data_IF_542519113890
#
_entry.id   IF_542519113890
#
_cell.length_a   1.000
_cell.length_b   1.000
_cell.length_c   1.000
_cell.angle_alpha   90.00
_cell.angle_beta   90.00
_cell.angle_gamma   90.00
#
_symmetry.space_group_name_H-M   'P 1'
#
loop_
_entity.id
_entity.type
_entity.pdbx_description
1 polymer ?
#
# COMPACT_ATOMS: atom_id res chain seq x y z
N UNK A 1 -44.20 35.90 -15.77
CA UNK A 1 -43.47 35.13 -14.58
C UNK A 1 -42.54 33.98 -15.46
N UNK A 2 -41.34 34.46 -15.55
CA UNK A 2 -39.66 33.47 -16.45
C UNK A 2 -39.07 32.95 -15.66
N UNK A 3 -39.55 31.45 -15.85
CA UNK A 3 -38.97 30.53 -16.00
C UNK A 3 -37.09 31.08 -15.81
N UNK A 4 -36.22 31.05 -14.97
CA UNK A 4 -34.81 31.35 -14.54
C UNK A 4 -33.80 29.98 -14.02
N UNK A 5 -34.45 28.79 -13.95
CA UNK A 5 -33.97 28.16 -13.25
C UNK A 5 -32.78 26.68 -13.78
N UNK A 6 -32.82 27.00 -15.48
CA UNK A 6 -31.92 25.76 -16.57
C UNK A 6 -30.61 26.25 -16.03
N UNK A 7 -30.33 27.77 -16.18
CA UNK A 7 -28.53 27.73 -17.00
C UNK A 7 -28.04 27.41 -15.43
N UNK A 8 -28.11 27.80 -14.41
CA UNK A 8 -27.17 28.37 -12.94
C UNK A 8 -26.56 26.65 -13.25
N UNK A 9 -27.57 25.38 -13.06
CA UNK A 9 -27.54 24.57 -12.59
C UNK A 9 -26.58 23.19 -13.92
N UNK A 10 -26.80 24.08 -15.22
CA UNK A 10 -25.92 23.19 -16.16
C UNK A 10 -24.03 23.97 -16.00
N UNK A 11 -24.18 25.29 -15.06
CA UNK A 11 -22.94 25.95 -15.42
C UNK A 11 -22.19 25.01 -14.24
N UNK A 12 -22.91 24.80 -13.20
CA UNK A 12 -22.39 23.98 -12.04
C UNK A 12 -22.01 22.94 -12.12
N UNK A 13 -22.55 22.12 -12.91
CA UNK A 13 -22.25 20.59 -13.25
C UNK A 13 -21.49 20.78 -14.68
N UNK A 14 -21.26 21.72 -15.02
CA UNK A 14 -20.53 21.70 -16.04
C UNK A 14 -18.48 21.93 -15.53
N UNK A 15 -19.03 23.26 -14.08
CA UNK A 15 -17.27 23.60 -13.40
C UNK A 15 -17.22 22.06 -12.98
N UNK A 16 -18.26 21.08 -12.28
CA UNK A 16 -18.02 19.82 -11.47
C UNK A 16 -17.31 18.77 -12.37
N UNK A 17 -17.72 18.67 -13.56
CA UNK A 17 -17.20 17.82 -14.46
C UNK A 17 -15.53 18.30 -14.65
N UNK A 18 -15.54 19.25 -15.01
CA UNK A 18 -14.00 20.06 -15.27
C UNK A 18 -13.14 19.60 -13.83
N UNK A 19 -13.82 19.62 -12.95
CA UNK A 19 -13.07 19.53 -11.69
C UNK A 19 -12.68 18.07 -11.19
N UNK A 20 -13.72 17.20 -11.78
CA UNK A 20 -13.91 15.81 -12.08
C UNK A 20 -12.07 15.22 -12.80
N UNK A 21 -12.84 15.44 -14.21
CA UNK A 21 -11.69 15.16 -14.95
C UNK A 21 -9.76 16.08 -14.47
N UNK A 22 -9.83 17.09 -13.85
CA UNK A 22 -9.09 16.98 -13.43
C UNK A 22 -8.20 16.02 -12.13
N UNK A 23 -9.30 16.15 -11.24
CA UNK A 23 -8.96 15.18 -10.18
C UNK A 23 -8.24 13.89 -10.67
N UNK A 24 -9.23 13.07 -11.74
CA UNK A 24 -9.04 11.97 -12.29
C UNK A 24 -7.53 11.38 -12.91
N UNK A 25 -6.97 12.81 -13.69
CA UNK A 25 -5.52 12.90 -14.14
C UNK A 25 -4.63 13.10 -13.14
N UNK A 26 -4.81 14.03 -12.11
CA UNK A 26 -4.15 14.10 -10.97
C UNK A 26 -3.56 12.57 -10.27
N UNK A 27 -4.89 12.02 -9.73
CA UNK A 27 -4.63 10.56 -9.23
C UNK A 27 -4.30 9.47 -10.04
N UNK A 28 -4.44 9.16 -11.46
CA UNK A 28 -3.59 8.96 -12.20
C UNK A 28 -2.27 8.80 -12.37
N UNK A 29 -1.79 10.23 -12.06
CA UNK A 29 -0.22 10.61 -12.46
C UNK A 29 0.44 10.51 -10.97
N UNK A 30 -0.17 10.19 -9.74
CA UNK A 30 0.34 10.25 -8.42
C UNK A 30 0.77 9.03 -8.10
N UNK A 31 -0.57 7.78 -8.36
CA UNK A 31 -0.63 6.27 -8.50
C UNK A 31 0.21 6.03 -9.06
N UNK A 32 0.66 6.27 -10.68
CA UNK A 32 1.49 5.89 -11.52
C UNK A 32 3.17 6.05 -10.82
N UNK A 33 2.86 7.16 -10.15
CA UNK A 33 4.28 7.46 -9.84
C UNK A 33 5.04 6.36 -8.36
N UNK A 34 3.42 6.33 -7.59
CA UNK A 34 3.91 5.43 -6.45
C UNK A 34 4.36 3.76 -6.85
N UNK A 35 3.19 3.49 -7.64
CA UNK A 35 4.08 2.07 -8.08
C UNK A 35 4.98 1.92 -8.59
N UNK A 36 5.77 2.97 -9.78
CA UNK A 36 6.94 3.14 -10.49
C UNK A 36 8.14 3.35 -8.69
N UNK A 37 7.68 4.32 -8.25
CA UNK A 37 8.71 5.05 -7.05
C UNK A 37 8.87 4.67 -5.87
N UNK A 38 8.08 3.70 -5.32
CA UNK A 38 7.97 3.16 -3.92
C UNK A 38 9.22 1.89 -3.98
N UNK A 39 9.76 1.74 -2.91
CA UNK A 39 10.99 1.03 -2.69
C UNK A 39 11.03 -0.91 -3.50
N UNK A 40 9.43 -0.92 -3.51
CA UNK A 40 9.04 -2.25 -4.32
C UNK A 40 8.79 -2.10 -6.00
N UNK A 41 8.97 -0.36 -6.06
CA UNK A 41 8.70 -0.50 -7.43
C UNK A 41 9.92 -0.72 -8.66
N UNK A 42 10.30 0.26 -9.53
CA UNK A 42 11.20 0.09 -10.57
C UNK A 42 12.56 -0.16 -9.89
N UNK A 43 12.80 0.23 -8.86
CA UNK A 43 14.82 -0.06 -8.50
C UNK A 43 14.54 -1.71 -7.45
N UNK A 44 13.06 -2.14 -7.30
CA UNK A 44 13.30 -3.52 -6.52
C UNK A 44 14.24 -4.37 -6.82
N UNK A 45 13.85 -4.95 -8.12
CA UNK A 45 14.83 -6.02 -8.80
C UNK A 45 16.86 -5.60 -9.09
N UNK A 46 16.58 -4.51 -9.74
CA UNK A 46 18.00 -3.89 -9.54
C UNK A 46 18.74 -3.93 -8.34
N UNK A 47 18.20 -3.63 -7.15
CA UNK A 47 18.91 -2.96 -5.96
C UNK A 47 18.57 -4.51 -5.28
N UNK A 48 18.01 -5.54 -5.07
CA UNK A 48 17.97 -7.00 -4.69
C UNK A 48 19.58 -7.75 -5.11
N UNK A 49 19.44 -7.48 -6.94
CA UNK A 49 20.39 -7.58 -7.87
C UNK A 49 21.67 -7.26 -7.48
N UNK A 50 21.64 -5.96 -7.15
CA UNK A 50 22.99 -5.25 -6.78
C UNK A 50 23.63 -5.95 -5.78
N UNK A 51 22.81 -5.79 -4.31
CA UNK A 51 23.50 -6.74 -3.20
C UNK A 51 23.71 -7.55 -3.59
N UNK A 52 22.58 -8.35 -4.04
CA UNK A 52 23.12 -9.93 -4.36
C UNK A 52 24.66 -10.30 -4.84
N UNK A 53 24.73 -9.40 -6.24
CA UNK A 53 25.70 -9.75 -6.89
C UNK A 53 27.35 -9.33 -6.84
N UNK A 54 26.64 -7.63 -6.13
CA UNK A 54 28.43 -6.87 -6.07
C UNK A 54 28.61 -7.05 -4.42
N UNK A 55 27.36 -6.55 -3.51
CA UNK A 55 28.24 -6.78 -2.20
C UNK A 55 28.15 -8.35 -1.22
N UNK A 56 27.57 -9.33 -2.52
CA UNK A 56 27.72 -10.50 -2.25
C UNK A 56 26.66 -11.07 -0.89
N UNK A 57 25.79 -10.38 -0.33
CA UNK A 57 24.86 -10.31 0.62
C UNK A 57 23.96 -11.65 0.56
N UNK A 58 23.60 -12.18 1.58
CA UNK A 58 22.47 -13.33 2.16
C UNK A 58 21.16 -12.86 2.02
N UNK A 59 20.23 -13.59 2.02
CA UNK A 59 19.16 -13.08 1.95
C UNK A 59 18.72 -12.41 3.29
N UNK A 60 19.21 -12.83 4.45
CA UNK A 60 18.70 -11.82 5.79
C UNK A 60 19.01 -10.59 5.57
N UNK A 61 20.71 -10.34 5.24
CA UNK A 61 21.10 -9.22 5.01
C UNK A 61 20.52 -8.22 4.18
N UNK A 62 20.16 -9.00 3.14
CA UNK A 62 19.23 -7.94 1.89
C UNK A 62 17.84 -7.67 2.37
N UNK A 63 17.29 -8.52 2.98
CA UNK A 63 15.60 -8.51 4.00
C UNK A 63 16.13 -7.31 4.50
N UNK A 64 16.45 -7.40 5.57
CA UNK A 64 17.15 -6.54 6.86
C UNK A 64 17.39 -4.77 6.17
N UNK A 65 18.06 -4.89 5.27
CA UNK A 65 18.42 -3.56 4.59
C UNK A 65 16.78 -3.09 3.83
N UNK A 66 16.16 -3.73 3.50
CA UNK A 66 14.91 -3.05 2.70
C UNK A 66 14.17 -2.99 3.95
N UNK A 67 13.88 -3.93 4.80
CA UNK A 67 13.03 -3.41 6.25
C UNK A 67 13.00 -1.36 6.30
N UNK A 68 14.33 -1.62 6.51
CA UNK A 68 14.83 -0.30 6.54
C UNK A 68 13.81 0.72 5.97
N UNK A 69 13.31 0.46 4.62
CA UNK A 69 12.83 1.43 3.82
C UNK A 69 10.99 1.41 4.67
N UNK A 70 10.44 0.34 4.93
CA UNK A 70 9.37 0.30 5.73
C UNK A 70 8.93 1.05 6.43
N UNK A 71 9.67 1.93 7.13
CA UNK A 71 9.52 2.25 8.79
C UNK A 71 8.82 3.91 7.80
N UNK A 72 9.33 4.25 7.20
CA UNK A 72 8.58 5.48 6.63
C UNK A 72 6.94 5.17 6.18
N UNK A 73 6.85 3.95 5.83
CA UNK A 73 5.02 3.42 5.60
C UNK A 73 4.48 3.37 6.75
N UNK A 74 5.26 2.29 7.80
CA UNK A 74 4.78 2.28 9.17
C UNK A 74 4.29 3.76 9.77
N UNK A 75 5.00 4.53 9.70
CA UNK A 75 4.47 6.42 10.52
C UNK A 75 3.34 6.76 9.93
N UNK A 76 3.25 6.88 8.34
CA UNK A 76 1.89 7.43 7.63
C UNK A 76 0.94 8.13 8.39
N UNK A 77 0.25 7.53 9.48
CA UNK A 77 -0.72 8.30 10.58
C UNK A 77 -0.11 9.74 10.70
N UNK A 78 1.16 10.00 11.06
CA UNK A 78 1.44 11.21 11.44
C UNK A 78 2.12 11.55 10.31
N UNK A 79 2.28 11.91 9.08
CA UNK A 79 2.28 12.92 7.82
C UNK A 79 0.86 13.64 7.59
N UNK A 80 -0.84 12.64 7.90
CA UNK A 80 -1.38 13.14 8.11
C UNK A 80 -1.74 14.24 9.25
N UNK A 81 -1.60 13.92 10.34
CA UNK A 81 -1.74 14.46 11.35
C UNK A 81 -1.22 16.03 10.85
N UNK A 82 0.41 15.91 10.64
CA UNK A 82 1.39 17.15 10.33
C UNK A 82 0.58 18.16 9.63
N UNK A 83 0.49 17.60 8.42
CA UNK A 83 -0.09 18.17 7.24
C UNK A 83 -1.85 18.86 7.27
N UNK A 84 -2.20 18.23 8.40
CA UNK A 84 -3.85 18.73 8.70
C UNK A 84 -3.85 19.70 9.28
N UNK A 85 -2.87 20.20 10.20
CA UNK A 85 -3.17 20.85 11.23
C UNK A 85 -2.10 22.37 11.11
N UNK A 86 -0.73 21.52 10.09
CA UNK A 86 0.47 22.88 10.60
C UNK A 86 0.47 23.24 8.83
N UNK A 87 -0.49 24.20 8.08
CA UNK A 87 0.10 24.39 6.65
C UNK A 87 1.33 25.03 6.51
N UNK A 88 1.58 23.82 5.71
CA UNK A 88 3.34 25.22 5.01
C UNK A 88 2.72 26.23 3.53
N UNK A 89 3.60 27.09 3.94
CA UNK A 89 3.37 28.21 3.10
C UNK A 89 1.70 28.24 3.02
N UNK A 90 0.85 28.07 3.83
CA UNK A 90 -0.73 28.05 3.83
C UNK A 90 -0.84 27.07 3.44
N UNK A 91 -0.65 26.29 3.10
CA UNK A 91 -1.11 24.95 2.20
C UNK A 91 -1.01 23.61 2.76
N UNK A 92 -2.31 22.97 3.37
CA UNK A 92 -1.88 21.65 4.01
C UNK A 92 -1.44 20.30 3.10
N UNK A 93 -1.84 20.41 1.83
CA UNK A 93 -1.48 19.43 0.94
C UNK A 93 -0.43 19.58 -0.30
N UNK A 94 -0.66 20.95 -0.73
CA UNK A 94 -0.15 21.28 -1.71
C UNK A 94 1.65 21.54 -1.93
N UNK A 95 1.49 22.49 -0.90
CA UNK A 95 3.40 22.55 -0.36
C UNK A 95 4.06 21.07 -0.14
N UNK A 96 3.39 20.66 0.80
CA UNK A 96 4.31 19.11 1.53
C UNK A 96 4.44 18.34 -0.23
N UNK A 97 3.37 18.17 -0.51
CA UNK A 97 3.18 17.01 -1.79
C UNK A 97 4.70 17.65 -2.71
N UNK A 98 4.48 19.24 -3.42
CA UNK A 98 5.81 19.90 -4.26
C UNK A 98 7.08 19.31 -3.38
N UNK A 99 6.80 19.45 -2.30
CA UNK A 99 8.64 19.47 -1.19
C UNK A 99 8.83 18.14 -1.07
N UNK A 100 7.82 16.81 -0.69
CA UNK A 100 7.92 15.29 -1.12
C UNK A 100 8.73 15.34 -2.10
N UNK A 101 8.03 15.51 -3.34
CA UNK A 101 7.96 15.25 -4.65
C UNK A 101 9.57 15.36 -5.15
N UNK A 102 9.96 16.58 -4.93
CA UNK A 102 11.09 17.55 -5.42
C UNK A 102 12.06 16.35 -4.77
N UNK A 103 12.19 16.06 -3.11
CA UNK A 103 12.48 15.08 -2.32
C UNK A 103 12.99 13.96 -2.84
N UNK A 104 12.07 13.56 -3.29
CA UNK A 104 12.03 12.06 -3.90
C UNK A 104 12.94 11.96 -5.42
N UNK A 105 12.77 13.19 -6.02
CA UNK A 105 13.86 13.26 -7.27
C UNK A 105 14.80 13.28 -6.97
N UNK A 106 15.76 14.33 -6.41
CA UNK A 106 16.77 14.41 -5.56
C UNK A 106 17.34 13.06 -4.88
N UNK A 107 16.22 12.31 -4.37
CA UNK A 107 17.09 10.75 -3.47
C UNK A 107 17.49 9.78 -4.45
N UNK A 108 16.58 10.05 -5.91
CA UNK A 108 16.80 8.77 -6.95
C UNK A 108 17.44 9.45 -7.73
N UNK A 109 18.21 10.73 -8.19
CA UNK A 109 19.48 11.23 -8.53
C UNK A 109 20.28 10.48 -7.85
N UNK A 110 20.68 11.04 -6.61
CA UNK A 110 21.79 10.68 -5.52
C UNK A 110 21.93 8.80 -5.43
N UNK A 111 20.52 7.84 -5.48
CA UNK A 111 20.60 6.55 -5.81
C UNK A 111 21.71 6.56 -7.16
N UNK A 112 21.18 7.18 -8.54
CA UNK A 112 21.81 6.54 -9.55
C UNK A 112 23.01 7.07 -9.80
N UNK A 113 23.59 7.35 -8.51
CA UNK A 113 25.11 7.90 -8.89
C UNK A 113 25.87 7.18 -7.25
N UNK A 114 25.43 6.76 -6.14
CA UNK A 114 25.90 6.18 -5.10
C UNK A 114 26.29 4.95 -5.59
N UNK A 115 27.03 3.90 -4.96
CA UNK A 115 27.67 2.67 -4.84
C UNK A 115 28.13 2.35 -3.69
N UNK A 116 27.77 2.93 -3.00
CA UNK A 116 28.32 2.33 -1.54
C UNK A 116 27.08 2.09 -0.63
N UNK A 117 26.51 0.70 0.26
CA UNK A 117 25.69 0.63 0.38
C UNK A 117 24.73 1.58 1.87
N UNK A 118 26.07 1.65 2.68
CA UNK A 118 25.82 2.60 3.80
C UNK A 118 25.25 4.32 2.81
N UNK A 119 26.12 4.53 2.11
CA UNK A 119 25.58 6.04 1.54
C UNK A 119 23.76 5.77 0.40
N UNK A 120 23.95 4.73 0.14
CA UNK A 120 22.44 4.39 -0.55
C UNK A 120 21.52 4.45 0.31
N UNK A 121 21.70 4.11 1.69
CA UNK A 121 20.50 3.61 2.97
C UNK A 121 20.60 5.24 3.17
N UNK A 122 20.80 5.98 2.72
CA UNK A 122 20.29 7.74 3.25
C UNK A 122 19.70 8.78 1.99
N UNK A 123 20.15 7.71 0.78
CA UNK A 123 19.76 8.38 -0.30
C UNK A 123 18.09 7.38 -0.49
N UNK A 124 18.06 6.48 -0.04
CA UNK A 124 16.94 5.55 -0.49
C UNK A 124 15.81 5.57 0.86
N UNK A 125 16.39 6.17 1.96
CA UNK A 125 15.27 6.62 2.94
C UNK A 125 14.70 7.89 2.88
N UNK A 126 15.64 8.52 2.23
CA UNK A 126 14.69 10.31 1.18
C UNK A 126 13.71 9.83 0.41
N UNK A 127 14.31 8.90 -0.32
CA UNK A 127 13.08 8.64 -1.13
C UNK A 127 11.56 7.86 -0.62
N UNK A 128 11.80 7.32 0.33
CA UNK A 128 11.10 6.23 0.89
C UNK A 128 10.47 7.11 1.66
N UNK A 129 10.76 8.22 2.64
CA UNK A 129 10.26 9.65 3.04
C UNK A 129 9.02 10.27 2.42
N UNK A 130 9.94 10.28 1.41
CA UNK A 130 8.99 11.25 0.08
C UNK A 130 7.88 11.20 -0.26
N UNK A 131 8.08 9.34 -0.90
CA UNK A 131 7.00 8.57 -1.38
C UNK A 131 6.17 8.43 -0.53
N UNK A 132 6.45 7.92 0.93
CA UNK A 132 5.52 7.65 1.76
C UNK A 132 4.50 8.98 2.25
N UNK A 133 5.07 10.45 2.38
CA UNK A 133 4.42 11.33 2.12
C UNK A 133 3.43 11.86 1.29
N UNK A 134 4.01 11.90 0.01
CA UNK A 134 2.97 11.94 -1.15
C UNK A 134 2.18 10.69 -1.00
N UNK A 135 2.09 10.17 -0.82
CA UNK A 135 1.21 8.83 -1.02
C UNK A 135 -0.01 8.96 0.05
N UNK A 136 0.62 9.10 1.24
CA UNK A 136 -0.80 9.72 2.31
C UNK A 136 -1.22 11.12 2.15
N UNK A 137 -0.97 11.76 1.64
CA UNK A 137 -1.37 13.49 1.15
C UNK A 137 -2.20 12.90 -0.10
N UNK A 138 -1.53 12.58 -1.35
CA UNK A 138 -2.58 11.90 -2.14
C UNK A 138 -4.02 11.26 -1.91
N UNK A 139 -3.89 10.24 -0.62
CA UNK A 139 -4.43 9.62 0.08
C UNK A 139 -5.82 10.57 0.68
N UNK A 140 -5.42 11.58 1.34
CA UNK A 140 -6.35 12.59 1.89
C UNK A 140 -7.13 13.61 0.79
N UNK A 141 -6.41 13.73 -0.41
CA UNK A 141 -7.07 14.79 -1.22
C UNK A 141 -8.21 13.72 -1.81
N UNK A 142 -7.82 12.45 -2.32
CA UNK A 142 -8.95 11.73 -2.44
C UNK A 142 -10.14 11.24 -1.82
N UNK A 143 -9.58 11.05 -0.35
CA UNK A 143 -11.08 11.35 0.62
C UNK A 143 -11.79 12.63 0.55
N UNK A 144 -11.21 13.53 0.63
CA UNK A 144 -11.56 14.68 0.98
C UNK A 144 -12.68 15.09 -0.26
N UNK A 145 -11.66 14.60 -1.75
CA UNK A 145 -12.62 15.14 -3.14
C UNK A 145 -13.41 14.00 -2.97
N UNK A 146 -13.24 12.61 -3.16
CA UNK A 146 -14.20 11.47 -3.50
C UNK A 146 -15.52 11.72 -2.08
N UNK A 147 -15.37 12.77 -1.63
CA UNK A 147 -16.53 12.62 -0.25
C UNK A 147 -17.69 13.38 -0.95
N UNK A 148 -16.87 14.91 -1.34
CA UNK A 148 -17.24 15.79 -1.87
C UNK A 148 -18.14 16.02 -2.75
N UNK A 149 -17.45 15.04 -4.04
CA UNK A 149 -18.10 14.76 -4.90
C UNK A 149 -18.94 13.70 -5.11
N UNK A 150 -19.29 12.63 -4.14
CA UNK A 150 -19.82 11.30 -3.41
C UNK A 150 -19.22 10.12 -4.97
N UNK A 151 -18.05 10.63 -5.20
CA UNK A 151 -17.09 9.71 -6.32
C UNK A 151 -16.33 8.71 -5.61
N UNK A 152 -16.20 8.62 -4.36
CA UNK A 152 -14.91 7.75 -3.97
C UNK A 152 -14.80 6.74 -4.11
N UNK A 153 -15.71 6.03 -4.78
CA UNK A 153 -15.39 4.42 -5.63
C UNK A 153 -14.73 4.58 -6.67
N UNK A 154 -14.94 5.85 -7.88
CA UNK A 154 -14.26 6.12 -8.89
C UNK A 154 -12.79 6.23 -8.75
N UNK A 155 -12.46 7.57 -7.75
CA UNK A 155 -10.77 7.80 -7.60
C UNK A 155 -10.32 6.27 -6.65
N UNK A 156 -11.02 5.33 -5.81
CA UNK A 156 -10.32 4.33 -5.56
C UNK A 156 -9.61 3.60 -6.58
N UNK A 157 -10.90 3.58 -7.53
CA UNK A 157 -10.35 2.58 -8.45
C UNK A 157 -9.36 2.89 -9.27
N UNK A 158 -9.19 4.48 -9.87
CA UNK A 158 -8.36 4.85 -10.24
C UNK A 158 -6.82 4.66 -9.61
N UNK A 159 -6.92 4.87 -8.31
CA UNK A 159 -5.65 4.47 -7.44
C UNK A 159 -5.01 2.79 -7.73
N UNK A 160 -6.12 2.01 -7.65
CA UNK A 160 -5.50 0.69 -7.67
C UNK A 160 -5.40 0.33 -9.17
N UNK A 161 -6.07 0.99 -10.34
CA UNK A 161 -5.82 0.62 -11.63
C UNK A 161 -4.23 1.56 -11.73
N UNK A 162 -3.81 2.61 -11.91
CA UNK A 162 -3.02 3.16 -11.88
C UNK A 162 -1.25 2.50 -10.84
N UNK A 163 -1.32 2.46 -9.95
CA UNK A 163 -0.60 1.61 -9.08
C UNK A 163 0.00 0.12 -9.50
N UNK A 164 -1.44 -0.43 -9.76
CA UNK A 164 -0.63 -1.83 -10.67
C UNK A 164 -0.39 -1.83 -12.02
N UNK A 165 -0.94 -0.95 -12.84
CA UNK A 165 -0.39 -0.82 -14.01
C UNK A 165 1.35 -0.36 -13.99
N UNK A 166 1.52 0.40 -12.91
CA UNK A 166 2.53 1.21 -12.62
C UNK A 166 3.70 0.35 -11.86
N UNK A 167 3.31 -0.68 -11.26
CA UNK A 167 3.84 -1.92 -10.32
C UNK A 167 4.02 -3.29 -11.53
N UNK A 168 3.27 -3.28 -12.82
CA UNK A 168 3.20 -4.07 -13.85
C UNK A 168 4.59 -3.67 -14.51
N UNK A 169 4.71 -2.55 -15.14
CA UNK A 169 5.73 -2.04 -15.56
C UNK A 169 7.25 -1.72 -15.18
N UNK A 170 6.97 -1.46 -13.92
CA UNK A 170 8.73 -1.57 -12.59
C UNK A 170 8.39 -3.06 -12.86
N UNK A 171 8.34 -3.91 -12.99
CA UNK A 171 8.96 -5.31 -12.91
C UNK A 171 9.13 -6.02 -13.79
N UNK A 172 8.63 -5.46 -15.38
CA UNK A 172 9.19 -5.70 -16.33
C UNK A 172 10.14 -4.90 -16.84
N UNK A 173 10.16 -3.74 -16.68
CA UNK A 173 11.12 -2.45 -17.03
C UNK A 173 12.81 -3.17 -16.06
N UNK A 174 12.28 -3.24 -14.97
CA UNK A 174 13.42 -3.71 -13.91
C UNK A 174 14.10 -4.94 -14.31
N UNK A 175 13.29 -6.39 -14.28
CA UNK A 175 13.99 -7.25 -15.20
C UNK A 175 14.48 -6.82 -16.06
N UNK A 176 14.12 -6.53 -17.36
CA UNK A 176 15.01 -6.01 -18.74
C UNK A 176 16.11 -5.13 -17.80
N UNK A 177 16.01 -4.44 -17.01
CA UNK A 177 17.66 -3.30 -17.40
C UNK A 177 18.69 -4.72 -16.40
N UNK A 178 18.15 -5.14 -15.52
CA UNK A 178 18.94 -6.41 -14.89
C UNK A 178 19.42 -7.43 -15.64
N UNK A 179 18.69 -7.92 -16.50
CA UNK A 179 19.20 -8.89 -17.77
C UNK A 179 19.80 -8.49 -18.71
N UNK A 180 20.37 -6.81 -19.16
CA UNK A 180 20.76 -6.47 -20.14
C UNK A 180 21.90 -5.83 -19.40
N UNK A 181 22.09 -5.16 -18.53
CA UNK A 181 23.26 -4.33 -17.43
C UNK A 181 23.90 -5.24 -16.70
N UNK A 182 25.26 -4.72 -16.49
CA UNK A 182 25.95 -4.80 -14.96
C UNK A 182 25.25 -4.24 -14.26
N UNK A 183 25.17 -5.03 -12.76
CA UNK A 183 24.34 -5.02 -11.29
C UNK A 183 24.28 -3.15 -10.99
N UNK A 184 25.30 -2.31 -10.88
CA UNK A 184 25.37 -1.35 -10.51
C UNK A 184 24.82 -0.80 -11.77
N UNK A 185 24.90 -0.53 -13.33
CA UNK A 185 24.33 0.08 -14.28
C UNK A 185 22.81 -0.17 -14.41
N UNK A 186 22.12 -1.15 -13.66
CA UNK A 186 20.98 -1.70 -13.86
C UNK A 186 20.49 -0.97 -12.98
N UNK A 187 21.18 -0.18 -11.14
CA UNK A 187 20.96 -0.08 -10.36
C UNK A 187 20.25 1.76 -10.72
N UNK A 188 21.86 2.09 -11.45
CA UNK A 188 21.86 3.75 -11.20
C UNK A 188 21.07 3.81 -12.55
N UNK A 189 20.46 2.84 -13.60
CA UNK A 189 19.73 3.35 -14.95
C UNK A 189 18.45 3.41 -14.35
N UNK A 190 18.00 2.28 -13.47
CA UNK A 190 16.55 1.99 -12.67
C UNK A 190 16.25 3.93 -12.02
N UNK A 191 17.39 3.89 -11.10
CA UNK A 191 17.12 5.15 -9.94
C UNK A 191 17.26 6.22 -11.08
N UNK A 192 18.06 6.39 -12.29
CA UNK A 192 17.65 7.70 -13.04
C UNK A 192 16.53 7.63 -13.72
N UNK A 193 16.00 6.23 -14.45
CA UNK A 193 14.84 6.73 -14.66
C UNK A 193 13.53 6.88 -13.74
N UNK A 194 13.57 6.44 -12.59
CA UNK A 194 11.88 6.97 -12.23
C UNK A 194 12.51 8.13 -11.06
N UNK A 195 13.63 8.58 -11.23
CA UNK A 195 13.93 10.12 -10.78
C UNK A 195 12.78 10.98 -12.09
N UNK A 196 12.53 10.89 -12.81
CA UNK A 196 11.38 11.79 -13.72
C UNK A 196 10.41 11.73 -12.92
N UNK A 197 10.03 10.43 -12.70
CA UNK A 197 8.42 10.18 -12.23
C UNK A 197 8.07 11.38 -11.03
N UNK A 198 8.86 11.70 -10.24
CA UNK A 198 8.11 12.49 -8.79
C UNK A 198 7.84 13.78 -9.98
N UNK A 199 8.25 14.26 -10.94
CA UNK A 199 8.44 15.40 -11.12
C UNK A 199 6.94 15.15 -11.87
N UNK A 200 6.06 14.39 -12.55
CA UNK A 200 4.76 14.52 -12.69
C UNK A 200 4.01 14.60 -11.99
N UNK A 201 4.01 13.96 -10.53
CA UNK A 201 3.65 14.77 -9.72
C UNK A 201 3.33 15.98 -9.12
N UNK A 202 4.32 16.75 -9.20
CA UNK A 202 4.83 18.40 -9.03
C UNK A 202 3.85 18.73 -10.31
N UNK A 203 4.10 18.16 -11.13
CA UNK A 203 3.21 19.12 -12.20
C UNK A 203 1.72 19.25 -12.11
N UNK A 204 1.32 17.76 -11.74
CA UNK A 204 -0.36 17.45 -11.41
C UNK A 204 -0.74 18.24 -10.54
N UNK A 205 0.11 18.67 -9.47
CA UNK A 205 -0.04 19.26 -7.77
C UNK A 205 0.29 20.94 -8.14
N UNK A 206 0.59 21.60 -9.27
CA UNK A 206 0.58 22.95 -9.82
C UNK A 206 -0.76 23.11 -10.59
N UNK A 207 -0.91 22.07 -11.26
CA UNK A 207 -2.19 22.41 -12.59
C UNK A 207 -3.17 21.82 -12.28
N UNK A 208 -3.32 20.58 -11.05
CA UNK A 208 -4.38 19.75 -11.60
C UNK A 208 -5.15 20.39 -10.05
N UNK A 209 -4.44 20.58 -8.89
CA UNK A 209 -4.76 20.71 -7.62
C UNK A 209 -5.51 22.20 -7.41
N UNK A 210 -6.94 22.49 -7.32
CA UNK A 210 -7.09 24.07 -6.87
C UNK A 210 -6.89 23.87 -5.33
N UNK A 211 -6.11 24.38 -3.87
CA UNK A 211 -6.27 24.53 -2.14
C UNK A 211 -6.26 25.64 -2.37
N UNK A 212 -7.40 26.04 -1.44
CA UNK A 212 -7.02 27.19 -0.98
C UNK A 212 -6.70 26.91 0.49
N UNK A 213 -5.65 28.20 0.73
CA UNK A 213 -5.41 28.85 1.82
C UNK A 213 -6.15 28.35 2.93
N UNK A 214 -5.19 27.30 4.03
CA UNK A 214 -5.50 27.50 5.37
C UNK A 214 -4.82 27.95 6.38
N UNK A 215 -5.46 28.56 7.88
CA UNK A 215 -4.70 29.28 8.44
C UNK A 215 -3.81 27.70 9.59
N UNK A 216 -3.12 28.23 10.70
CA UNK A 216 -2.62 26.96 11.64
C UNK A 216 -3.75 26.61 12.58
N UNK A 217 -4.24 25.30 12.89
CA UNK A 217 -5.13 25.11 13.64
C UNK A 217 -4.74 24.45 14.82
N UNK A 218 -4.02 24.87 16.02
CA UNK A 218 -3.76 23.89 17.04
C UNK A 218 -4.43 23.64 17.85
N UNK A 219 -5.90 24.41 17.76
CA UNK A 219 -6.99 23.78 18.70
C UNK A 219 -7.77 22.61 18.12
N UNK A 220 -7.39 22.50 17.34
CA UNK A 220 -8.28 21.51 16.33
C UNK A 220 -7.50 20.27 16.56
N UNK A 221 -5.92 20.40 16.78
CA UNK A 221 -5.02 19.24 16.61
C UNK A 221 -5.25 18.43 18.24
N UNK A 222 -5.54 19.55 19.16
CA UNK A 222 -6.13 19.03 20.76
C UNK A 222 -6.77 18.31 20.80
N UNK A 223 -8.26 18.46 20.04
CA UNK A 223 -9.23 18.08 20.44
C UNK A 223 -9.34 16.55 19.43
N UNK A 224 -8.29 16.68 18.34
CA UNK A 224 -8.24 15.37 17.36
C UNK A 224 -7.29 14.13 18.25
N UNK A 225 -6.12 15.06 18.94
CA UNK A 225 -5.21 14.03 20.11
C UNK A 225 -5.79 13.61 21.10
N UNK A 226 -6.63 14.44 21.62
CA UNK A 226 -7.93 13.83 22.79
C UNK A 226 -8.65 13.21 22.28
N UNK A 227 -9.74 12.90 21.12
CA UNK A 227 -9.82 12.18 20.43
C UNK A 227 -9.42 10.23 19.98
N UNK A 228 -8.53 10.68 19.78
CA UNK A 228 -7.22 9.49 19.46
C UNK A 228 -7.19 9.10 20.35
N UNK A 229 -6.63 9.62 21.88
CA UNK A 229 -6.84 8.76 22.70
C UNK A 229 -7.84 8.31 23.19
N UNK A 230 -8.78 8.69 22.92
CA UNK A 230 -10.33 7.83 23.38
C UNK A 230 -10.22 6.68 22.68
N UNK A 231 -10.11 6.54 21.09
CA UNK A 231 -9.86 5.67 20.52
C UNK A 231 -9.03 4.60 20.90
N UNK A 232 -7.82 4.87 20.89
CA UNK A 232 -6.82 3.89 21.15
C UNK A 232 -6.94 3.28 22.64
N UNK A 233 -7.60 3.63 23.17
CA UNK A 233 -8.33 3.18 24.68
C UNK A 233 -9.40 2.20 24.90
N UNK A 234 -9.24 2.08 23.31
CA UNK A 234 -10.78 0.92 23.21
C UNK A 234 -10.10 -0.56 22.81
N UNK A 235 -10.41 -1.24 23.79
CA UNK A 235 -10.16 -2.81 23.84
C UNK A 235 -10.19 -3.52 22.40
N UNK A 236 -11.38 -3.06 21.93
CA UNK A 236 -11.72 -3.44 20.68
C UNK A 236 -10.81 -3.53 19.39
N UNK A 237 -10.64 -1.99 19.67
CA UNK A 237 -9.07 -1.86 18.07
C UNK A 237 -8.36 -2.51 18.27
N UNK A 238 -7.80 -2.75 19.29
CA UNK A 238 -6.52 -3.82 19.57
C UNK A 238 -7.09 -4.83 19.64
N UNK A 239 -8.05 -5.60 19.65
CA UNK A 239 -7.98 -7.00 19.33
C UNK A 239 -8.00 -7.07 17.74
N UNK A 240 -8.58 -5.91 16.99
CA UNK A 240 -8.49 -6.26 15.21
C UNK A 240 -7.00 -5.84 14.90
N UNK A 241 -6.03 -4.76 15.68
CA UNK A 241 -5.00 -4.46 15.86
C UNK A 241 -4.53 -5.84 15.65
N UNK A 242 -4.24 -6.51 16.54
CA UNK A 242 -3.58 -8.00 16.65
C UNK A 242 -3.81 -8.84 15.78
N UNK A 243 -5.32 -9.22 15.44
CA UNK A 243 -5.83 -9.98 14.28
C UNK A 243 -4.90 -9.66 12.82
N UNK A 244 -5.26 -8.51 12.49
CA UNK A 244 -4.57 -7.97 11.37
C UNK A 244 -3.22 -8.95 11.30
N UNK A 245 -3.15 -7.85 12.71
CA UNK A 245 -0.98 -8.23 12.52
C UNK A 245 -0.46 -10.12 12.05
N UNK A 246 -1.67 -10.66 13.28
CA UNK A 246 -1.23 -12.37 12.89
C UNK A 246 -1.39 -12.68 11.60
N UNK A 247 -2.65 -12.25 10.68
CA UNK A 247 -3.25 -12.79 9.76
C UNK A 247 -1.91 -12.61 8.87
N UNK A 248 -1.57 -11.23 8.06
CA UNK A 248 -0.30 -10.84 7.60
C UNK A 248 1.06 -11.56 8.58
N UNK A 249 1.53 -11.92 9.64
CA UNK A 249 2.63 -12.17 10.41
C UNK A 249 2.48 -13.91 9.38
N UNK A 250 2.68 -13.64 8.59
CA UNK A 250 3.19 -15.19 7.63
C UNK A 250 4.84 -15.44 7.10
N UNK A 251 5.73 -15.98 7.60
CA UNK A 251 6.85 -16.14 7.27
C UNK A 251 7.27 -15.96 5.95
N UNK A 252 7.87 -14.69 5.33
CA UNK A 252 7.67 -13.94 3.74
C UNK A 252 9.23 -15.32 3.07
N UNK A 253 8.06 -15.19 1.93
CA UNK A 253 8.69 -15.56 0.52
C UNK A 253 9.96 -15.31 -0.22
N UNK A 254 9.55 -13.66 -0.27
CA UNK A 254 9.84 -12.90 -1.09
C UNK A 254 11.31 -12.78 -1.78
N UNK A 255 12.61 -12.61 -0.60
CA UNK A 255 13.90 -12.40 -0.42
C UNK A 255 14.22 -14.35 -0.78
N UNK A 256 13.65 -15.11 0.03
CA UNK A 256 13.99 -16.17 -0.33
C UNK A 256 14.05 -17.33 -1.67
N UNK A 257 12.60 -16.62 -2.43
CA UNK A 257 12.15 -16.82 -3.31
C UNK A 257 12.88 -16.53 -4.65
N UNK A 258 13.77 -15.26 -4.68
CA UNK A 258 14.04 -14.75 -5.16
C UNK A 258 15.64 -15.46 -5.68
N UNK A 259 15.94 -16.24 -4.60
CA UNK A 259 17.62 -16.71 -4.10
C UNK A 259 17.30 -17.98 -4.87
N UNK A 260 15.78 -18.84 -4.97
CA UNK A 260 15.75 -19.79 -5.45
C UNK A 260 15.74 -19.66 -6.49
N UNK A 261 14.66 -18.79 -7.41
CA UNK A 261 14.96 -18.89 -8.83
C UNK A 261 16.10 -18.20 -9.39
N UNK A 262 16.93 -17.38 -8.91
CA UNK A 262 18.61 -17.08 -9.51
C UNK A 262 19.54 -18.28 -9.28
N UNK A 263 19.58 -19.13 -7.83
CA UNK A 263 21.04 -19.86 -7.98
C UNK A 263 20.22 -21.29 -7.63
N UNK A 264 18.69 -21.64 -8.07
CA UNK A 264 18.57 -22.53 -8.18
C UNK A 264 17.82 -23.56 -9.52
N UNK A 265 16.81 -22.17 -9.94
CA UNK A 265 16.21 -22.79 -11.11
C UNK A 265 16.89 -21.55 -12.36
N UNK A 266 18.19 -21.03 -12.15
CA UNK A 266 18.59 -20.29 -13.11
C UNK A 266 17.77 -19.68 -14.27
N UNK A 267 16.81 -19.03 -13.63
CA UNK A 267 15.48 -18.39 -14.13
C UNK A 267 16.23 -17.08 -14.77
N UNK A 268 16.00 -16.38 -16.16
CA UNK A 268 16.51 -15.44 -16.39
C UNK A 268 16.12 -14.21 -15.88
N UNK A 269 16.94 -13.14 -15.68
CA UNK A 269 15.92 -11.71 -14.63
C UNK A 269 14.79 -11.00 -15.30
N UNK A 270 14.81 -11.17 -16.74
CA UNK A 270 13.84 -10.86 -17.37
C UNK A 270 12.81 -11.79 -17.08
N UNK A 271 12.93 -12.54 -16.90
CA UNK A 271 11.63 -13.78 -16.62
C UNK A 271 11.26 -13.63 -15.44
N UNK A 272 12.40 -12.88 -14.39
CA UNK A 272 11.43 -12.96 -12.86
C UNK A 272 10.96 -12.08 -12.64
N UNK A 273 11.84 -10.93 -13.67
CA UNK A 273 10.26 -9.74 -14.05
C UNK A 273 9.27 -9.66 -14.45
N UNK A 274 9.02 -10.69 -14.96
CA UNK A 274 7.76 -11.02 -15.83
C UNK A 274 7.05 -11.75 -14.84
N UNK A 275 7.34 -12.84 -14.24
CA UNK A 275 6.84 -13.17 -12.99
C UNK A 275 6.03 -12.24 -11.82
N UNK A 276 6.75 -11.31 -11.41
CA UNK A 276 6.16 -9.80 -10.67
C UNK A 276 5.23 -9.29 -11.19
N UNK A 277 5.08 -8.97 -12.77
CA UNK A 277 3.89 -8.33 -13.77
C UNK A 277 2.94 -9.32 -13.66
N UNK A 278 3.16 -10.91 -13.72
CA UNK A 278 1.98 -11.92 -13.56
C UNK A 278 1.34 -11.83 -11.99
N UNK A 279 2.04 -11.51 -11.32
CA UNK A 279 1.85 -11.41 -10.10
C UNK A 279 0.75 -10.04 -9.77
N UNK A 280 1.06 -8.57 -10.56
CA UNK A 280 0.26 -7.64 -10.42
C UNK A 280 -1.27 -7.86 -11.55
N UNK A 281 -0.66 -8.49 -12.42
CA UNK A 281 -2.47 -9.40 -13.28
C UNK A 281 -3.46 -10.43 -12.60
N UNK A 282 -2.84 -10.88 -11.60
CA UNK A 282 -3.98 -11.26 -10.70
C UNK A 282 -4.18 -11.23 -9.76
N UNK A 283 -3.68 -9.66 -9.23
CA UNK A 283 -4.10 -8.74 -8.26
C UNK A 283 -5.30 -7.89 -8.81
N UNK A 284 -5.39 -7.36 -10.17
CA UNK A 284 -6.35 -7.01 -10.95
C UNK A 284 -7.64 -8.02 -11.28
N UNK A 285 -7.08 -9.45 -11.26
CA UNK A 285 -7.92 -10.32 -11.81
C UNK A 285 -8.70 -10.89 -10.28
N UNK A 286 -8.08 -10.94 -9.28
CA UNK A 286 -8.93 -10.73 -7.85
C UNK A 286 -9.61 -9.70 -7.60
N UNK A 287 -9.14 -8.32 -7.74
CA UNK A 287 -10.21 -7.47 -7.53
C UNK A 287 -11.17 -7.40 -8.50
N UNK A 288 -11.37 -7.96 -9.57
CA UNK A 288 -12.37 -8.10 -10.48
C UNK A 288 -13.59 -9.05 -10.04
N UNK A 289 -12.57 -9.99 -9.49
CA UNK A 289 -13.65 -11.26 -8.75
C UNK A 289 -14.28 -10.79 -8.14
N UNK A 290 -13.69 -10.49 -7.05
CA UNK A 290 -14.22 -10.00 -5.66
C UNK A 290 -15.63 -8.87 -6.42
N UNK A 291 -14.87 -7.90 -7.18
CA UNK A 291 -16.29 -6.77 -7.44
C UNK A 291 -17.83 -8.06 -8.12
N UNK A 292 -17.22 -8.74 -8.83
CA UNK A 292 -17.91 -9.75 -9.26
C UNK A 292 -19.18 -10.82 -8.89
N UNK A 293 -18.20 -11.20 -7.84
CA UNK A 293 -18.70 -12.51 -7.26
C UNK A 293 -18.94 -12.20 -5.95
N UNK A 294 -17.66 -11.54 -4.95
CA UNK A 294 -17.53 -12.09 -3.00
C UNK A 294 -17.96 -11.10 -2.92
N UNK A 295 -18.68 -9.53 -3.33
CA UNK A 295 -19.09 -8.71 -2.71
C UNK A 295 -20.33 -8.47 -1.93
N UNK A 296 -20.77 -9.81 -2.12
CA UNK A 296 -22.46 -10.28 -1.56
C UNK A 296 -21.96 -11.36 0.01
N UNK A 297 -20.43 -11.46 -0.30
CA UNK A 297 -20.33 -12.36 1.26
C UNK A 297 -20.14 -11.85 2.69
N UNK A 298 -20.46 -12.15 3.39
CA UNK A 298 -20.68 -11.59 4.68
C UNK A 298 -18.96 -11.92 5.35
N UNK A 299 -18.97 -10.30 5.45
CA UNK A 299 -17.13 -10.49 6.00
C UNK A 299 -16.58 -11.23 6.59
N UNK A 300 -17.13 -12.52 7.32
CA UNK A 300 -16.64 -13.88 8.49
C UNK A 300 -16.81 -15.05 6.59
N UNK A 301 -17.52 -14.78 6.21
CA UNK A 301 -17.34 -16.13 5.08
C UNK A 301 -16.23 -15.20 3.96
N UNK A 302 -15.88 -14.09 3.76
CA UNK A 302 -14.82 -13.41 3.11
C UNK A 302 -13.45 -13.51 3.74
N UNK A 303 -13.61 -13.32 4.97
CA UNK A 303 -12.28 -13.80 6.00
C UNK A 303 -11.86 -15.31 5.41
N UNK A 304 -13.01 -15.87 5.58
CA UNK A 304 -12.37 -17.16 5.90
C UNK A 304 -11.96 -18.36 4.36
N UNK A 305 -12.93 -17.55 3.41
CA UNK A 305 -12.38 -17.56 1.81
C UNK A 305 -11.19 -17.24 1.53
N UNK A 306 -10.69 -16.14 2.46
CA UNK A 306 -9.27 -15.38 1.76
C UNK A 306 -7.93 -15.92 2.39
N UNK A 307 -8.60 -16.82 3.64
CA UNK A 307 -7.84 -17.71 4.66
C UNK A 307 -7.23 -18.85 3.74
N UNK A 308 -8.33 -19.76 3.72
CA UNK A 308 -8.08 -21.18 2.52
C UNK A 308 -7.24 -20.22 1.10
N UNK A 309 -7.73 -19.48 -0.01
CA UNK A 309 -7.08 -19.16 -0.99
C UNK A 309 -5.93 -18.99 -0.70
N UNK A 310 -5.58 -18.16 0.61
CA UNK A 310 -4.07 -17.39 0.94
C UNK A 310 -3.34 -18.75 0.86
N UNK A 311 -3.67 -19.41 2.76
CA UNK A 311 -3.27 -21.27 2.44
C UNK A 311 -3.10 -21.97 1.22
N UNK A 312 -3.79 -22.24 0.37
CA UNK A 312 -3.46 -23.16 -0.90
C UNK A 312 -2.53 -22.40 -1.77
N UNK A 313 -2.79 -21.04 -2.05
CA UNK A 313 -1.46 -20.01 -2.57
C UNK A 313 -0.65 -20.40 -1.91
N UNK A 314 -0.06 -20.63 -0.72
CA UNK A 314 1.13 -20.88 -0.39
C UNK A 314 1.99 -21.83 -0.43
N UNK A 315 0.79 -23.06 -0.42
CA UNK A 315 1.13 -24.28 -0.67
C UNK A 315 1.41 -24.44 -2.32
N UNK A 316 1.12 -23.97 -3.03
CA UNK A 316 1.53 -23.79 -4.55
C UNK A 316 2.76 -23.89 -4.63
N UNK A 317 3.97 -22.81 -3.68
CA UNK A 317 5.21 -23.06 -3.92
C UNK A 317 5.88 -24.07 -3.67
N UNK A 318 5.12 -25.23 -3.65
CA UNK A 318 5.97 -26.66 -3.19
C UNK A 318 6.26 -27.25 -4.54
N UNK A 319 5.62 -26.87 -5.51
CA UNK A 319 5.38 -26.77 -7.14
C UNK A 319 6.07 -25.94 -7.56
N UNK A 320 7.13 -24.92 -7.20
CA UNK A 320 7.50 -23.93 -8.12
C UNK A 320 8.39 -24.27 -8.28
N UNK A 321 8.57 -25.20 -9.72
CA UNK A 321 10.16 -26.11 -10.14
C UNK A 321 10.44 -25.52 -11.58
N UNK A 322 9.45 -25.29 -12.09
CA UNK A 322 9.64 -24.63 -13.52
C UNK A 322 9.18 -23.35 -13.93
N UNK A 323 9.91 -22.54 -15.04
CA UNK A 323 9.19 -21.65 -15.85
C UNK A 323 7.68 -21.66 -16.05
N UNK A 324 6.90 -22.71 -16.61
CA UNK A 324 5.34 -22.32 -16.43
C UNK A 324 4.77 -22.79 -15.19
N UNK A 325 5.30 -23.40 -14.26
CA UNK A 325 4.76 -23.67 -12.68
C UNK A 325 4.72 -22.06 -11.86
N UNK A 326 6.01 -21.71 -12.14
CA UNK A 326 6.16 -20.48 -11.93
C UNK A 326 4.96 -19.48 -11.98
N UNK A 327 4.89 -19.07 -13.33
CA UNK A 327 4.01 -18.12 -13.76
C UNK A 327 2.72 -18.54 -13.49
N UNK A 328 1.86 -19.62 -13.51
CA UNK A 328 0.53 -20.02 -13.24
C UNK A 328 0.74 -19.66 -11.35
N UNK A 329 1.62 -20.10 -10.33
CA UNK A 329 2.00 -19.68 -9.23
C UNK A 329 1.51 -18.55 -8.95
N UNK A 330 2.48 -17.33 -9.77
CA UNK A 330 2.91 -16.07 -9.63
C UNK A 330 1.36 -15.48 -9.55
N UNK A 331 0.81 -15.97 -10.61
CA UNK A 331 -0.57 -15.05 -11.10
C UNK A 331 -1.65 -15.75 -9.92
N UNK A 332 -1.69 -16.81 -9.31
CA UNK A 332 -2.46 -17.34 -8.16
C UNK A 332 -2.19 -16.39 -6.98
N UNK A 333 -1.16 -16.01 -6.68
CA UNK A 333 -0.67 -15.60 -5.77
C UNK A 333 -0.98 -14.02 -5.67
N UNK A 334 -0.61 -13.66 -6.69
CA UNK A 334 -1.23 -11.93 -6.83
C UNK A 334 -2.83 -12.14 -6.72
N UNK A 335 -3.54 -13.62 -7.15
CA UNK A 335 -4.77 -13.31 -6.91
C UNK A 335 -5.50 -13.25 -5.35
N UNK A 336 -4.61 -13.95 -4.96
CA UNK A 336 -4.93 -14.29 -3.53
C UNK A 336 -4.70 -13.36 -2.59
N UNK A 337 -3.58 -12.85 -2.89
CA UNK A 337 -3.19 -11.60 -2.13
C UNK A 337 -4.20 -10.47 -2.04
N UNK A 338 -4.52 -10.52 -3.37
CA UNK A 338 -5.95 -9.30 -3.72
C UNK A 338 -7.10 -9.69 -2.60
N UNK A 339 -7.53 -10.88 -2.71
CA UNK A 339 -8.57 -11.09 -2.12
C UNK A 339 -8.18 -11.04 -0.58
N UNK A 340 -7.45 -11.44 -0.17
CA UNK A 340 -7.06 -11.22 1.39
C UNK A 340 -6.90 -9.46 1.83
N UNK A 341 -6.36 -8.59 1.22
CA UNK A 341 -6.50 -7.50 0.89
C UNK A 341 -7.76 -6.51 1.09
N UNK A 342 -8.27 -6.95 0.53
CA UNK A 342 -10.19 -6.40 0.24
C UNK A 342 -10.60 -6.90 1.64
N UNK A 343 -10.53 -8.54 2.03
CA UNK A 343 -11.10 -8.61 3.53
C UNK A 343 -10.97 -8.27 4.03
N UNK A 344 -9.41 -7.51 4.61
CA UNK A 344 -8.98 -7.09 5.67
C UNK A 344 -9.10 -5.62 5.60
N UNK A 345 -9.50 -4.91 4.80
CA UNK A 345 -9.67 -3.43 4.91
C UNK A 345 -10.83 -3.36 4.81
N UNK A 346 -11.50 -4.36 4.52
CA UNK A 346 -13.02 -4.19 4.59
C UNK A 346 -13.50 -4.33 6.32
N UNK A 347 -12.28 -5.46 6.35
CA UNK A 347 -12.33 -5.76 8.30
C UNK A 347 -12.05 -4.13 9.31
N UNK A 348 -10.55 -3.46 8.45
CA UNK A 348 -10.67 -2.37 9.49
C UNK A 348 -11.82 -1.10 8.83
N UNK A 349 -12.18 -1.42 7.84
CA UNK A 349 -13.19 -0.49 7.58
C UNK A 349 -14.33 -0.14 8.48
N UNK A 350 -14.81 -1.18 8.89
CA UNK A 350 -16.17 -1.98 9.42
C UNK A 350 -15.86 -1.13 10.90
N UNK A 351 -14.77 -1.85 11.41
CA UNK A 351 -14.32 -1.58 13.20
C UNK A 351 -13.57 -0.32 13.33
N UNK A 352 -13.36 0.84 12.39
CA UNK A 352 -12.42 2.17 12.80
C UNK A 352 -13.37 2.69 13.74
N UNK A 353 -13.59 3.70 14.80
CA UNK A 353 -14.34 4.14 15.38
C UNK A 353 -14.48 5.84 14.87
N UNK A 354 -15.81 5.77 14.65
CA UNK A 354 -16.61 7.09 13.94
C UNK A 354 -16.26 8.49 13.86
N UNK A 355 -15.44 8.45 15.01
CA UNK A 355 -14.87 9.82 15.72
C UNK A 355 -13.45 10.04 15.28
N UNK A 356 -12.56 8.92 14.50
CA UNK A 356 -11.41 8.76 14.42
C UNK A 356 -11.01 7.96 13.70
N UNK A 357 -11.88 8.28 12.07
CA UNK A 357 -11.70 6.89 11.37
C UNK A 357 -10.70 6.59 10.25
N UNK A 358 -10.18 7.69 9.80
CA UNK A 358 -8.90 7.97 8.65
C UNK A 358 -7.44 7.33 9.75
N UNK A 359 -7.38 8.21 10.61
CA UNK A 359 -6.39 7.88 11.56
C UNK A 359 -6.69 6.58 11.80
N UNK A 360 -7.42 6.20 12.29
CA UNK A 360 -7.22 4.28 13.60
C UNK A 360 -7.16 3.36 11.77
N UNK A 361 -8.01 4.06 10.49
CA UNK A 361 -7.65 2.87 9.57
C UNK A 361 -5.83 3.14 9.60
N UNK A 362 -5.63 4.37 8.89
CA UNK A 362 -3.65 4.49 8.91
C UNK A 362 -3.23 3.49 9.82
N UNK A 363 -4.11 3.91 11.21
CA UNK A 363 -2.89 2.79 12.19
C UNK A 363 -2.65 1.44 11.51
N UNK A 364 -3.87 0.79 11.29
CA UNK A 364 -4.38 -0.32 10.90
C UNK A 364 -3.57 -0.98 9.90
N UNK A 365 -3.44 -0.17 9.05
CA UNK A 365 -2.52 0.29 7.69
C UNK A 365 -0.93 -0.04 7.84
N UNK A 366 -0.30 0.47 9.03
CA UNK A 366 1.01 0.64 9.71
C UNK A 366 0.96 -0.52 10.40
N UNK A 367 0.14 -1.09 11.01
CA UNK A 367 0.30 -2.17 11.32
C UNK A 367 0.39 -3.47 10.34
N UNK A 368 -0.03 -3.66 9.03
CA UNK A 368 0.19 -4.57 8.06
C UNK A 368 1.32 -4.43 7.64
N UNK A 369 1.94 -3.23 7.68
CA UNK A 369 3.31 -3.09 6.86
C UNK A 369 4.47 -3.55 7.84
N UNK A 370 4.03 -3.16 9.15
CA UNK A 370 4.88 -3.44 10.26
C UNK A 370 5.12 -5.29 10.11
N UNK A 371 3.96 -5.76 10.31
CA UNK A 371 3.44 -7.33 10.52
C UNK A 371 4.57 -7.95 9.15
N UNK A 372 4.43 -7.53 8.06
CA UNK A 372 4.65 -7.74 6.90
C UNK A 372 6.56 -7.88 6.52
N UNK A 373 6.42 -6.56 7.48
CA UNK A 373 8.31 -6.66 6.94
C UNK A 373 8.64 -7.14 8.59
N UNK A 374 7.99 -7.70 9.60
CA UNK A 374 8.76 -8.59 10.31
C UNK A 374 8.51 -10.27 10.02
N UNK A 375 7.51 -10.47 9.01
CA UNK A 375 7.28 -11.38 8.50
C UNK A 375 8.20 -11.95 7.95
N UNK A 376 8.82 -10.97 6.47
CA UNK A 376 9.85 -10.92 5.51
C UNK A 376 11.41 -11.61 6.16
N UNK A 377 11.29 -10.81 7.63
CA UNK A 377 12.88 -10.85 8.32
C UNK A 377 12.96 -12.54 9.06
N UNK A 378 11.89 -12.97 9.23
CA UNK A 378 11.37 -13.93 10.01
C UNK A 378 11.61 -15.11 8.63
N UNK A 379 10.91 -15.12 7.71
CA UNK A 379 11.37 -16.24 6.29
C UNK A 379 12.71 -15.65 5.78
N UNK A 380 13.27 -14.83 5.91
CA UNK A 380 14.85 -14.67 5.12
C UNK A 380 15.48 -15.55 6.06
N UNK A 381 15.37 -15.28 7.36
CA UNK A 381 16.08 -15.67 8.51
C UNK A 381 16.11 -17.30 8.75
N UNK A 382 14.42 -17.65 8.63
CA UNK A 382 14.54 -19.14 8.83
C UNK A 382 14.87 -19.58 7.80
N UNK A 383 14.35 -19.46 6.30
CA UNK A 383 15.70 -19.81 5.03
C UNK A 383 16.78 -20.06 4.96
N UNK A 384 17.29 -19.07 5.68
CA UNK A 384 19.02 -18.84 5.25
C UNK A 384 19.64 -19.61 6.26
N UNK A 385 19.01 -19.46 7.56
CA UNK A 385 19.93 -19.86 9.11
C UNK A 385 19.21 -21.40 9.79
N UNK A 386 18.14 -21.52 9.39
CA UNK A 386 17.67 -22.79 10.20
C UNK A 386 17.14 -23.88 8.42
N UNK A 387 16.73 -23.62 7.71
CA UNK A 387 16.56 -24.34 6.51
C UNK A 387 17.39 -24.73 5.94
N UNK A 388 18.80 -24.13 5.71
CA UNK A 388 19.89 -24.48 5.10
C UNK A 388 19.68 -24.06 4.00
N UNK A 389 18.90 -23.03 3.09
CA UNK A 389 18.21 -22.55 1.54
C UNK A 389 17.18 -23.54 1.17
N UNK A 390 16.69 -24.52 1.57
CA UNK A 390 15.26 -24.93 1.51
C UNK A 390 14.37 -24.72 1.53
N UNK A 391 13.33 -24.21 0.55
CA UNK A 391 12.31 -23.57 0.42
C UNK A 391 11.12 -24.16 0.94
N UNK A 392 11.14 -25.91 0.55
CA UNK A 392 9.75 -26.55 1.11
C UNK A 392 9.26 -26.53 2.74
N UNK A 393 10.59 -26.66 3.50
CA UNK A 393 10.06 -26.09 4.86
C UNK A 393 9.23 -24.87 5.55
N UNK A 394 10.00 -23.75 4.63
CA UNK A 394 9.21 -22.45 4.93
C UNK A 394 8.00 -22.24 3.66
N UNK A 395 7.52 -22.82 3.09
CA UNK A 395 6.68 -22.81 2.27
C UNK A 395 5.37 -23.33 3.54
N UNK A 396 5.92 -24.65 3.99
CA UNK A 396 5.37 -25.61 4.52
C UNK A 396 4.62 -24.44 6.28
N UNK A 397 5.54 -23.71 6.60
CA UNK A 397 5.39 -23.05 7.86
C UNK A 397 4.73 -21.66 7.71
N UNK A 398 4.85 -21.16 6.22
CA UNK A 398 4.00 -20.53 6.27
C UNK A 398 2.82 -20.42 5.69
N UNK A 399 2.11 -21.23 5.24
CA UNK A 399 1.28 -22.37 5.13
C UNK A 399 -0.04 -22.35 6.28
N UNK A 400 0.84 -23.17 7.22
CA UNK A 400 0.43 -23.11 8.51
C UNK A 400 0.50 -22.22 9.05
N UNK A 401 1.02 -20.95 9.43
CA UNK A 401 0.42 -19.42 10.23
C UNK A 401 -0.18 -18.70 9.56
N UNK A 402 -0.45 -19.09 7.86
CA UNK A 402 -1.49 -18.39 6.87
C UNK A 402 -3.25 -19.09 7.76
N UNK A 403 -2.78 -20.66 7.62
CA UNK A 403 -3.79 -21.49 8.39
C UNK A 403 -4.62 -21.03 9.83
N UNK A 404 -3.53 -20.46 10.61
CA UNK A 404 -3.52 -20.56 11.97
C UNK A 404 -4.48 -19.44 11.71
N UNK A 405 -4.89 -18.40 10.89
CA UNK A 405 -5.57 -17.53 11.03
C UNK A 405 -7.01 -17.87 11.25
N UNK A 406 -7.47 -18.56 10.64
CA UNK A 406 -9.12 -19.53 10.70
C UNK A 406 -9.30 -19.60 12.43
N UNK A 407 -8.31 -20.17 13.06
CA UNK A 407 -8.55 -19.73 14.52
C UNK A 407 -8.81 -18.70 15.51
N UNK A 408 -8.37 -17.80 14.59
CA UNK A 408 -8.31 -15.89 14.98
C UNK A 408 -9.71 -15.66 14.64
N UNK A 409 -10.17 -16.52 13.56
CA UNK A 409 -11.75 -15.57 12.85
C UNK A 409 -12.47 -15.49 14.21
N UNK A 410 -13.18 -16.59 14.50
CA UNK A 410 -14.23 -16.60 15.81
C UNK A 410 -14.12 -15.43 16.81
N UNK A 411 -12.88 -15.23 17.20
CA UNK A 411 -12.72 -14.33 17.87
C UNK A 411 -12.61 -13.00 18.17
N UNK A 412 -12.89 -12.68 17.02
CA UNK A 412 -13.54 -10.87 16.46
C UNK A 412 -14.90 -10.62 16.67
N UNK A 413 -15.73 -11.75 17.40
CA UNK A 413 -16.76 -11.25 17.42
C UNK A 413 -17.90 -10.98 16.48
N UNK A 414 -17.40 -11.05 14.81
CA UNK A 414 -18.13 -10.49 13.78
C UNK A 414 -19.31 -10.61 13.92
N UNK A 415 -20.59 -10.06 14.82
CA UNK A 415 -21.91 -10.63 14.97
C UNK A 415 -22.60 -9.57 15.74
N UNK A 416 -21.49 -8.69 16.42
CA UNK A 416 -22.16 -7.41 17.36
C UNK A 416 -22.55 -6.12 16.50
N UNK A 417 -23.23 -6.53 15.36
CA UNK A 417 -23.85 -4.77 14.78
C UNK A 417 -24.37 -4.42 16.71
N UNK A 418 -23.90 -3.05 16.40
CA UNK A 418 -23.83 -1.77 17.02
C UNK A 418 -24.88 -1.50 17.33
N UNK A 419 -26.02 -2.38 17.82
CA UNK A 419 -27.15 -2.38 18.65
C UNK A 419 -26.60 -2.15 20.31
N UNK A 420 -26.56 -0.20 20.90
CA UNK A 420 -26.42 -0.36 22.51
C UNK A 420 -24.97 0.16 22.49
N UNK A 421 -24.26 1.40 21.74
CA UNK A 421 -23.72 1.88 22.33
C UNK A 421 -24.35 3.22 23.35
N UNK A 422 -24.57 2.87 24.73
CA UNK A 422 -25.55 3.55 25.28
C UNK A 422 -25.08 5.34 25.51
N UNK A 423 -23.70 5.83 25.01
CA UNK A 423 -23.54 7.01 24.45
C UNK A 423 -23.68 7.38 22.96
N UNK A 424 -24.79 6.33 22.34
CA UNK A 424 -24.98 7.38 21.11
C UNK A 424 -26.48 7.36 21.70
N UNK A 425 -27.29 6.62 22.03
CA UNK A 425 -28.73 6.54 22.78
C UNK A 425 -28.73 7.75 23.69
N UNK A 426 -27.69 8.87 24.35
CA UNK A 426 -27.76 9.82 24.94
C UNK A 426 -27.62 11.11 23.95
N UNK A 427 -27.49 11.30 22.85
CA UNK A 427 -27.06 11.81 21.90
C UNK A 427 -28.26 12.05 20.66
N UNK A 428 -29.43 11.08 20.76
CA UNK A 428 -30.22 11.36 20.00
C UNK A 428 -30.73 12.41 20.13
N UNK A 429 -31.37 13.61 19.34
CA UNK A 429 -32.61 15.15 19.66
C UNK A 429 -33.19 14.01 20.16
N UNK A 430 -34.48 14.86 20.66
CA UNK A 430 -35.29 14.39 21.46
C UNK A 430 -36.43 14.60 20.23
N UNK A 431 -37.66 13.53 20.39
CA UNK A 431 -38.36 13.19 19.11
C UNK A 431 -39.30 14.53 19.81
N UNK A 432 -39.42 15.39 18.00
CA UNK A 432 -40.29 16.57 17.72
C UNK A 432 -41.51 16.34 18.57
N UNK A 433 -41.58 17.42 19.50
CA UNK A 433 -43.12 17.42 20.13
C UNK A 433 -44.15 17.28 19.54
N UNK A 434 -45.32 16.10 19.75
CA UNK A 434 -46.45 16.18 19.01
C UNK A 434 -47.54 16.80 20.11
N UNK A 435 -47.47 18.19 18.88
CA UNK A 435 -48.48 19.28 18.84
C UNK A 435 -49.02 19.63 17.70
#
# INVERSE_FOLDING_TARGET
MTDRAPAVESSDRLSERGSMAYLLWFFALVYLVEGLGQIGGLIAQPLTYYLKQVQGWTPVQITAYLTLFNLPWIIKPLYGLVSDFIPLFGYRRKSYLLIANAAATCGFLLVSRLTVPDQLVFALMLTAYAMAISSTLCGAVLVENGQRLKESSTFINQQWLWYNVAAMTAAIVGGQLVQRLVPTAALHTAAALVSAAPLLVIFGTLFLIDEKKAPMNIQGMKHTFEGLSIAFRRRHLWIIAAFIFLYYFSPGLSTPLYFIMTDNLKFSQAYIGFLGSLAGAGWIAGAFLHRRYLKKLTLKKLLNLSIAIGTLASLAFLFFWNETTAAIISFCAGLAAMIATVATLTLAADYCPRRAEGFAFAVLMSIINLSTALADNLGSYLFTDVFHRKLEPLVLLSAAFTAFAFVLVPLIHLGQKRQGDPAVAAMAPPPPDSR
#
